data_IF_012177683023
#
_entry.id   IF_012177683023
#
_cell.length_a   1.000
_cell.length_b   1.000
_cell.length_c   1.000
_cell.angle_alpha   90.00
_cell.angle_beta   90.00
_cell.angle_gamma   90.00
#
_symmetry.space_group_name_H-M   'P 1'
#
loop_
_entity.id
_entity.type
_entity.pdbx_description
1 polymer ?
#
# COMPACT_ATOMS: atom_id res chain seq x y z
N UNK A 1 10.77 -2.44 -24.51
CA UNK A 1 9.59 -2.66 -23.30
C UNK A 1 8.19 -2.13 -24.05
N UNK A 2 7.85 -1.97 -24.92
CA UNK A 2 6.59 -1.87 -25.63
C UNK A 2 5.75 -3.13 -25.98
N UNK A 3 5.89 -4.18 -25.83
CA UNK A 3 5.59 -5.41 -26.25
C UNK A 3 4.65 -6.34 -25.24
N UNK A 4 5.44 -6.28 -23.68
CA UNK A 4 5.33 -6.84 -23.01
C UNK A 4 4.11 -6.28 -21.89
N UNK A 5 3.37 -5.40 -22.15
CA UNK A 5 2.48 -4.54 -21.22
C UNK A 5 1.05 -4.35 -22.26
N UNK A 6 1.21 -4.86 -23.42
CA UNK A 6 0.10 -4.68 -24.57
C UNK A 6 -0.91 -5.07 -24.17
N UNK A 7 -0.87 -5.84 -23.21
CA UNK A 7 -2.41 -6.49 -22.47
C UNK A 7 -2.99 -5.94 -21.31
N UNK A 8 -2.18 -4.26 -21.01
CA UNK A 8 -3.58 -3.40 -20.17
C UNK A 8 -4.08 -2.57 -21.20
N UNK A 9 -5.33 -2.35 -20.59
CA UNK A 9 -5.96 -1.48 -21.22
C UNK A 9 -5.44 -0.23 -22.27
N UNK A 10 -6.28 0.71 -22.67
CA UNK A 10 -5.32 2.18 -22.97
C UNK A 10 -6.07 2.75 -21.80
N UNK A 11 -5.27 4.10 -21.73
CA UNK A 11 -5.97 5.15 -20.73
C UNK A 11 -7.57 5.20 -20.57
N UNK A 12 -7.90 5.29 -19.83
CA UNK A 12 -9.78 5.91 -19.93
C UNK A 12 -9.92 7.38 -20.20
N UNK A 13 -11.03 7.72 -20.88
CA UNK A 13 -11.06 9.06 -21.37
C UNK A 13 -11.01 10.07 -19.99
N UNK A 14 -10.58 11.41 -20.26
CA UNK A 14 -10.40 12.20 -18.72
C UNK A 14 -11.82 12.67 -18.82
N UNK A 15 -12.70 12.75 -19.77
CA UNK A 15 -14.15 13.67 -19.49
C UNK A 15 -14.58 12.62 -18.44
N UNK A 16 -14.78 11.62 -18.81
CA UNK A 16 -15.27 10.52 -18.06
C UNK A 16 -14.77 10.47 -16.55
N UNK A 17 -13.63 11.03 -16.29
CA UNK A 17 -12.78 10.76 -15.09
C UNK A 17 -13.25 11.72 -14.35
N UNK A 18 -13.17 12.88 -14.72
CA UNK A 18 -13.64 14.53 -14.36
C UNK A 18 -15.11 14.66 -13.95
N UNK A 19 -15.67 13.75 -14.58
CA UNK A 19 -17.19 13.96 -14.42
C UNK A 19 -17.72 13.09 -13.17
N UNK A 20 -16.81 12.48 -12.85
CA UNK A 20 -16.68 10.84 -11.69
C UNK A 20 -16.14 11.60 -10.18
N UNK A 21 -14.97 12.42 -10.39
CA UNK A 21 -14.25 13.09 -9.46
C UNK A 21 -15.37 14.56 -9.09
N UNK A 22 -16.28 14.39 -8.33
CA UNK A 22 -17.39 15.64 -8.00
C UNK A 22 -16.61 15.77 -6.76
N UNK A 23 -17.27 17.04 -6.36
CA UNK A 23 -16.62 18.03 -5.20
C UNK A 23 -17.17 16.79 -4.17
N UNK A 24 -17.94 16.09 -4.00
CA UNK A 24 -18.76 15.76 -2.81
C UNK A 24 -17.68 14.22 -2.39
N UNK A 25 -17.15 14.05 -3.60
CA UNK A 25 -15.89 13.07 -3.04
C UNK A 25 -14.32 13.25 -2.78
N UNK A 26 -14.29 14.91 -3.04
CA UNK A 26 -13.07 15.27 -2.26
C UNK A 26 -12.80 15.58 -1.04
N UNK A 27 -11.67 14.96 -0.47
CA UNK A 27 -11.71 15.10 1.03
C UNK A 27 -10.79 16.68 0.98
N UNK A 28 -9.69 16.72 0.57
CA UNK A 28 -8.68 18.09 1.01
C UNK A 28 -7.90 18.24 -0.57
N UNK A 29 -7.08 19.20 -0.36
CA UNK A 29 -6.25 19.43 -1.20
C UNK A 29 -4.68 18.66 -0.49
N UNK A 30 -3.76 17.95 -1.37
CA UNK A 30 -2.32 18.24 -0.54
C UNK A 30 -1.56 19.40 -0.19
N UNK A 31 -0.77 19.19 0.64
CA UNK A 31 0.19 20.44 1.35
C UNK A 31 0.81 20.36 -0.07
N UNK A 32 1.36 19.65 -0.65
CA UNK A 32 2.72 20.08 -1.87
C UNK A 32 2.25 19.84 -3.31
N UNK A 33 2.25 20.65 -4.09
CA UNK A 33 1.67 20.39 -5.50
C UNK A 33 0.62 20.81 -5.60
N UNK A 34 -0.28 20.93 -4.59
CA UNK A 34 -1.95 21.45 -4.67
C UNK A 34 -2.76 20.24 -5.58
N UNK A 35 -2.81 19.15 -5.38
CA UNK A 35 -3.75 18.45 -5.93
C UNK A 35 -4.54 17.33 -4.93
N UNK A 36 -5.35 17.14 -5.51
CA UNK A 36 -6.81 16.81 -5.11
C UNK A 36 -6.88 15.47 -4.46
N UNK A 37 -7.19 15.13 -3.22
CA UNK A 37 -7.02 13.52 -2.45
C UNK A 37 -8.86 13.38 -2.28
N UNK A 38 -8.81 12.44 -3.21
CA UNK A 38 -10.92 11.85 -3.42
C UNK A 38 -10.54 10.27 -2.74
N UNK A 39 -11.84 10.34 -2.23
CA UNK A 39 -12.39 9.12 -1.50
C UNK A 39 -13.37 8.20 -2.74
N UNK A 40 -13.26 7.26 -3.52
CA UNK A 40 -13.65 6.95 -4.46
C UNK A 40 -14.06 5.15 -4.15
N UNK A 41 -14.92 4.47 -5.27
CA UNK A 41 -15.14 3.33 -5.03
C UNK A 41 -15.62 2.92 -6.45
N UNK A 42 -15.89 1.79 -6.42
CA UNK A 42 -16.72 0.92 -7.92
C UNK A 42 -18.22 1.59 -8.06
N UNK A 43 -19.00 1.84 -7.18
CA UNK A 43 -20.36 2.05 -7.19
C UNK A 43 -20.27 3.37 -7.64
N UNK A 44 -19.29 4.11 -6.67
CA UNK A 44 -19.62 5.48 -7.14
C UNK A 44 -19.00 6.25 -8.36
N UNK A 45 -17.72 5.68 -8.69
CA UNK A 45 -17.18 6.27 -9.60
C UNK A 45 -15.96 4.90 -10.83
N UNK A 46 -16.99 4.31 -11.47
CA UNK A 46 -17.02 3.03 -12.53
C UNK A 46 -15.41 3.72 -13.09
N UNK A 47 -15.61 4.15 -13.62
CA UNK A 47 -14.79 4.82 -15.01
C UNK A 47 -13.35 5.06 -14.43
N UNK A 48 -13.39 5.80 -13.19
CA UNK A 48 -11.86 6.15 -12.09
C UNK A 48 -11.65 4.91 -11.43
N UNK A 49 -12.44 3.90 -11.41
CA UNK A 49 -12.25 2.48 -10.60
C UNK A 49 -11.37 1.90 -12.09
N UNK A 50 -11.85 2.22 -13.00
CA UNK A 50 -11.36 1.29 -14.36
C UNK A 50 -9.28 1.84 -14.60
N UNK A 51 -9.65 3.34 -14.34
CA UNK A 51 -8.04 3.84 -14.48
C UNK A 51 -7.30 3.38 -13.59
N UNK A 52 -7.69 3.42 -12.01
CA UNK A 52 -6.96 3.33 -11.25
C UNK A 52 -6.60 1.46 -11.40
N UNK A 53 -7.57 0.62 -11.70
CA UNK A 53 -6.96 -0.59 -11.98
C UNK A 53 -5.95 -0.75 -13.12
N UNK A 54 -5.97 -0.27 -14.13
CA UNK A 54 -5.12 -0.28 -15.27
C UNK A 54 -3.58 0.73 -14.68
N UNK A 55 -4.05 1.77 -13.93
CA UNK A 55 -2.50 2.18 -13.36
C UNK A 55 -2.08 1.34 -12.35
N UNK A 56 -2.69 0.78 -11.38
CA UNK A 56 -2.03 -0.41 -11.09
C UNK A 56 -1.22 -1.68 -11.09
N UNK A 57 -2.23 -1.83 -12.30
CA UNK A 57 -1.37 -3.30 -13.55
C UNK A 57 -0.31 -2.85 -13.43
N UNK A 58 -0.44 -1.71 -14.10
CA UNK A 58 0.93 -1.08 -15.04
C UNK A 58 2.35 -0.75 -13.89
N UNK A 59 1.87 -0.10 -13.05
CA UNK A 59 2.51 0.25 -11.74
C UNK A 59 3.28 -1.36 -11.45
N UNK A 60 2.79 -2.26 -11.26
CA UNK A 60 2.89 -3.58 -10.48
C UNK A 60 4.02 -4.21 -11.31
N UNK A 61 3.45 -4.48 -12.48
CA UNK A 61 3.87 -5.04 -13.63
C UNK A 61 5.74 -4.92 -14.14
N UNK A 62 5.68 -3.31 -13.80
CA UNK A 62 6.80 -3.46 -13.93
C UNK A 62 7.67 -3.42 -13.17
N UNK A 63 7.38 -3.53 -11.88
CA UNK A 63 8.05 -3.79 -10.85
C UNK A 63 7.98 -5.42 -10.54
N UNK A 64 7.35 -5.81 -11.64
CA UNK A 64 7.72 -7.47 -11.52
C UNK A 64 6.35 -8.45 -10.79
N UNK A 65 5.63 -7.79 -10.54
CA UNK A 65 4.33 -7.67 -9.39
C UNK A 65 3.22 -7.73 -10.42
N UNK A 66 2.81 -7.64 -11.61
CA UNK A 66 1.59 -7.29 -11.96
C UNK A 66 0.88 -8.54 -12.07
N UNK A 67 -0.91 -8.61 -12.57
CA UNK A 67 -1.56 -9.45 -11.67
C UNK A 67 -1.41 -10.39 -13.32
N UNK A 68 -0.80 -9.76 -14.87
CA UNK A 68 -1.36 -10.35 -15.76
C UNK A 68 -2.26 -10.13 -16.58
N UNK A 69 -3.33 -9.26 -15.98
CA UNK A 69 -4.51 -9.04 -16.32
C UNK A 69 -5.01 -7.40 -17.08
N UNK A 70 -6.26 -7.29 -17.74
CA UNK A 70 -5.65 -6.29 -18.55
C UNK A 70 -6.16 -5.11 -17.33
N UNK A 71 -6.62 -5.40 -16.24
CA UNK A 71 -6.79 -4.10 -14.85
C UNK A 71 -6.58 -4.77 -14.05
N UNK A 72 -5.53 -4.55 -12.70
CA UNK A 72 -5.74 -5.22 -11.27
C UNK A 72 -6.77 -4.46 -10.64
N UNK A 73 -7.87 -5.68 -10.90
CA UNK A 73 -9.35 -5.21 -10.24
C UNK A 73 -9.50 -6.45 -9.94
N UNK A 74 -10.12 -6.43 -8.29
CA UNK A 74 -10.46 -8.08 -7.76
C UNK A 74 -11.87 -7.91 -7.16
N UNK A 75 -12.01 -9.02 -6.59
CA UNK A 75 -13.84 -9.37 -6.10
C UNK A 75 -13.63 -8.18 -4.45
N UNK A 76 -12.69 -7.59 -4.28
CA UNK A 76 -12.88 -6.54 -3.09
C UNK A 76 -12.73 -5.78 -3.74
N UNK A 77 -12.86 -5.33 -5.12
CA UNK A 77 -12.61 -3.86 -5.59
C UNK A 77 -14.50 -3.86 -5.82
N UNK A 78 -14.82 -4.83 -6.22
CA UNK A 78 -16.13 -4.51 -6.90
C UNK A 78 -17.58 -5.26 -5.92
N UNK A 79 -17.29 -5.94 -4.94
CA UNK A 79 -17.81 -6.32 -3.77
C UNK A 79 -19.24 -5.35 -3.63
N UNK A 80 -20.62 -5.96 -2.54
CA UNK A 80 -21.68 -4.93 -2.11
C UNK A 80 -20.51 -4.05 -1.07
N UNK A 81 -19.94 -4.83 -0.41
CA UNK A 81 -19.08 -3.94 0.63
C UNK A 81 -17.82 -3.65 -0.03
N UNK A 82 -17.35 -3.38 -0.75
CA UNK A 82 -15.88 -2.82 -1.16
C UNK A 82 -15.18 -2.06 -0.26
N UNK A 83 -13.74 -2.46 -0.81
CA UNK A 83 -12.36 -1.26 -0.58
C UNK A 83 -13.06 0.43 -1.22
N UNK A 84 -13.17 1.00 -1.03
CA UNK A 84 -12.89 2.50 -1.28
C UNK A 84 -11.49 2.60 -1.20
N UNK A 85 -11.11 3.50 -2.17
CA UNK A 85 -9.62 4.14 -2.83
C UNK A 85 -9.71 5.48 -2.92
N UNK A 86 -8.83 5.53 -2.05
CA UNK A 86 -7.87 7.08 -1.36
C UNK A 86 -6.50 7.09 -2.91
N UNK A 87 -7.08 8.45 -3.68
CA UNK A 87 -6.40 8.73 -4.65
C UNK A 87 -6.06 10.16 -4.47
N UNK A 88 -4.83 10.75 -5.03
CA UNK A 88 -4.28 11.70 -5.29
C UNK A 88 -4.48 11.94 -6.87
N UNK A 89 -4.96 12.99 -7.25
CA UNK A 89 -5.19 13.58 -8.46
C UNK A 89 -4.45 15.29 -8.81
N UNK A 90 -3.40 15.02 -9.63
CA UNK A 90 -3.03 16.27 -10.43
C UNK A 90 -4.19 16.94 -11.38
N UNK A 91 -4.73 18.70 -10.73
CA UNK A 91 -5.62 18.84 -11.41
C UNK A 91 -4.78 19.69 -12.82
N UNK A 92 -3.42 19.85 -12.34
CA UNK A 92 -2.37 20.39 -13.73
C UNK A 92 -2.61 19.48 -14.70
N UNK A 93 -1.88 18.33 -15.18
CA UNK A 93 -2.21 17.27 -15.22
C UNK A 93 -3.31 16.56 -15.91
N UNK A 94 -4.71 16.67 -15.42
CA UNK A 94 -5.39 15.90 -15.25
C UNK A 94 -5.34 14.46 -15.17
N UNK A 95 -4.35 13.93 -14.26
CA UNK A 95 -3.94 12.69 -14.60
C UNK A 95 -4.11 12.11 -12.91
N UNK A 96 -4.90 10.73 -12.51
CA UNK A 96 -4.48 10.30 -10.96
C UNK A 96 -3.05 9.80 -11.07
N UNK A 97 -1.98 10.70 -9.96
CA UNK A 97 -0.74 10.09 -9.47
C UNK A 97 -0.44 9.20 -8.57
N UNK A 98 -1.20 8.87 -7.74
CA UNK A 98 -1.09 7.57 -6.86
C UNK A 98 -2.51 7.43 -6.30
N UNK A 99 -2.36 5.96 -5.44
CA UNK A 99 -3.42 5.45 -4.51
C UNK A 99 -3.11 4.89 -3.53
N UNK A 100 -3.93 4.57 -2.82
CA UNK A 100 -4.18 3.20 -1.76
C UNK A 100 -5.73 2.85 -1.94
N UNK A 101 -6.29 1.23 -1.70
CA UNK A 101 -6.89 0.78 -1.77
C UNK A 101 -6.97 0.53 0.15
N UNK A 102 -8.58 0.89 0.18
CA UNK A 102 -8.35 0.60 1.85
C UNK A 102 -9.78 0.64 2.27
N UNK A 103 -9.97 -0.57 3.60
CA UNK A 103 -11.48 -0.91 3.95
C UNK A 103 -11.26 -0.46 5.42
N UNK A 104 -12.24 0.19 6.08
CA UNK A 104 -12.77 0.07 7.30
C UNK A 104 -13.04 -0.85 7.85
N UNK A 105 -12.39 -1.67 8.36
CA UNK A 105 -12.49 -3.17 9.32
C UNK A 105 -13.99 -2.78 9.94
N UNK A 106 -14.62 -2.21 10.94
CA UNK A 106 -15.78 -1.72 11.33
C UNK A 106 -17.17 -2.37 10.70
N UNK A 107 -17.13 -2.16 8.94
CA UNK A 107 -18.27 -2.31 8.58
C UNK A 107 -18.53 -3.94 7.88
N UNK A 108 -17.54 -4.51 8.03
CA UNK A 108 -17.98 -5.69 7.77
C UNK A 108 -17.64 -6.92 9.36
N UNK A 109 -17.42 -6.37 10.49
CA UNK A 109 -17.31 -7.42 11.43
C UNK A 109 -18.77 -7.83 11.85
N UNK A 110 -19.91 -7.08 11.73
CA UNK A 110 -21.24 -8.11 11.80
C UNK A 110 -21.52 -9.09 10.76
N UNK A 111 -20.57 -9.17 9.90
CA UNK A 111 -20.44 -10.56 9.30
C UNK A 111 -19.83 -11.81 9.53
N UNK A 112 -20.45 -12.75 9.40
CA UNK A 112 -19.72 -13.93 10.57
C UNK A 112 -18.42 -14.75 9.20
N UNK A 113 -18.27 -14.13 8.28
CA UNK A 113 -17.45 -14.10 7.61
C UNK A 113 -16.33 -12.89 7.20
N UNK A 114 -16.48 -12.34 7.98
CA UNK A 114 -15.68 -10.75 7.60
C UNK A 114 -14.19 -11.22 7.44
N UNK A 115 -13.63 -12.27 7.44
CA UNK A 115 -11.94 -12.34 7.21
C UNK A 115 -12.26 -12.38 5.62
N UNK A 116 -13.33 -12.99 4.76
CA UNK A 116 -13.60 -13.04 3.68
C UNK A 116 -13.29 -11.60 2.90
N UNK A 117 -13.75 -10.73 3.59
CA UNK A 117 -13.54 -9.54 3.00
C UNK A 117 -12.25 -8.85 3.45
N UNK A 118 -11.43 -9.04 4.18
CA UNK A 118 -10.08 -8.74 4.32
C UNK A 118 -9.02 -9.66 3.64
N UNK A 119 -8.39 -8.56 3.03
CA UNK A 119 -7.18 -9.09 2.04
C UNK A 119 -5.49 -9.60 2.63
N UNK A 120 -5.73 -9.42 3.71
CA UNK A 120 -4.45 -9.93 4.86
C UNK A 120 -4.92 -11.11 5.35
N UNK A 121 -6.68 -11.55 5.22
CA UNK A 121 -7.16 -12.70 5.96
C UNK A 121 -6.01 -13.93 4.95
N UNK A 122 -5.95 -13.52 3.94
CA UNK A 122 -5.57 -14.60 2.69
C UNK A 122 -4.52 -15.44 3.11
N UNK A 123 -3.49 -14.58 3.41
CA UNK A 123 -1.99 -15.24 4.03
C UNK A 123 -2.10 -14.83 5.62
N UNK A 124 -2.62 -14.36 6.77
CA UNK A 124 -2.73 -14.24 7.95
C UNK A 124 -3.80 -14.90 8.79
N UNK A 125 -3.34 -15.41 9.94
CA UNK A 125 -4.34 -15.65 10.95
C UNK A 125 -4.18 -14.57 11.99
N UNK A 126 -5.29 -14.50 12.76
CA UNK A 126 -5.84 -13.22 13.59
C UNK A 126 -6.03 -13.83 15.00
N UNK A 127 -5.57 -13.24 16.21
CA UNK A 127 -5.61 -14.17 17.24
C UNK A 127 -7.54 -13.44 17.43
N UNK A 128 -7.98 -13.70 18.53
CA UNK A 128 -9.29 -13.30 19.36
C UNK A 128 -9.23 -11.69 19.65
N UNK A 129 -7.71 -11.73 20.41
CA UNK A 129 -7.35 -10.18 20.86
C UNK A 129 -7.31 -8.96 19.81
N UNK A 130 -6.55 -9.04 18.58
CA UNK A 130 -6.70 -8.41 17.93
C UNK A 130 -7.89 -8.19 17.11
N UNK A 131 -9.11 -9.69 16.59
CA UNK A 131 -10.10 -9.56 16.39
C UNK A 131 -11.28 -8.34 16.74
N UNK A 132 -11.16 -9.04 18.56
CA UNK A 132 -12.06 -8.11 19.36
C UNK A 132 -11.32 -6.41 19.63
N UNK A 133 -10.42 -6.55 19.64
CA UNK A 133 -9.80 -5.19 20.81
C UNK A 133 -8.98 -4.18 19.45
N UNK A 134 -8.46 -4.61 18.33
CA UNK A 134 -8.04 -3.62 17.59
C UNK A 134 -8.48 -3.54 16.14
N UNK A 135 -9.56 -4.56 15.39
CA UNK A 135 -10.01 -4.47 14.50
C UNK A 135 -11.22 -3.84 13.83
N UNK A 136 -11.91 -3.73 14.93
CA UNK A 136 -13.19 -2.62 15.02
C UNK A 136 -12.57 -0.89 14.95
N UNK A 137 -10.91 -0.89 15.44
CA UNK A 137 -10.90 0.68 15.22
C UNK A 137 -9.55 0.84 14.09
N UNK A 138 -9.69 -0.13 13.24
CA UNK A 138 -8.83 -0.54 11.86
C UNK A 138 -9.28 -0.51 10.77
N UNK A 139 -8.18 0.48 9.93
CA UNK A 139 -8.18 0.77 8.78
C UNK A 139 -7.15 -0.56 7.67
N UNK A 140 -7.56 -1.46 7.09
CA UNK A 140 -7.19 -2.25 6.18
C UNK A 140 -6.47 -1.21 4.91
N UNK A 141 -5.19 -1.22 4.82
CA UNK A 141 -4.32 -0.73 3.98
C UNK A 141 -3.78 -1.53 2.40
N UNK A 142 -4.12 -1.63 1.42
CA UNK A 142 -3.62 -2.49 0.25
C UNK A 142 -3.28 -1.52 -1.12
N UNK A 143 -2.46 -2.38 -1.80
CA UNK A 143 -2.27 -2.24 -3.44
C UNK A 143 -1.87 -0.08 -3.36
N UNK A 144 -0.88 -0.24 -2.53
CA UNK A 144 -0.17 1.05 -2.56
C UNK A 144 0.63 1.63 -3.74
N UNK A 145 0.04 2.60 -4.50
CA UNK A 145 0.91 2.80 -5.41
C UNK A 145 1.75 4.45 -5.78
N UNK A 146 2.34 4.52 -6.91
CA UNK A 146 2.73 5.79 -7.23
C UNK A 146 2.51 5.55 -8.73
N UNK A 147 2.19 6.14 -9.55
CA UNK A 147 2.01 5.71 -11.26
C UNK A 147 3.52 6.14 -11.79
N UNK A 148 4.06 5.12 -12.87
CA UNK A 148 5.74 5.63 -13.31
C UNK A 148 5.38 6.60 -13.71
N UNK A 149 4.98 7.78 -14.59
CA UNK A 149 5.52 9.05 -14.99
C UNK A 149 5.28 9.66 -13.78
N UNK A 150 5.04 9.22 -12.49
CA UNK A 150 5.21 10.03 -11.50
C UNK A 150 6.64 9.82 -10.63
N UNK A 151 6.87 8.61 -10.72
CA UNK A 151 7.92 7.75 -10.13
C UNK A 151 9.43 9.09 -10.01
N UNK A 152 10.11 8.75 -8.82
CA UNK A 152 11.69 9.80 -9.34
C UNK A 152 12.62 9.50 -9.98
N UNK A 153 13.03 8.15 -10.51
CA UNK A 153 13.29 7.67 -11.50
C UNK A 153 13.30 8.44 -12.91
N UNK A 154 11.42 8.99 -13.00
CA UNK A 154 11.22 9.09 -14.36
C UNK A 154 10.88 10.69 -14.39
N UNK A 155 10.29 11.33 -13.28
CA UNK A 155 10.39 12.53 -13.47
C UNK A 155 10.58 13.40 -11.06
N UNK A 156 11.75 13.53 -11.21
CA UNK A 156 12.59 13.60 -10.01
C UNK A 156 11.58 14.62 -9.23
N UNK A 157 10.94 15.90 -10.08
CA UNK A 157 11.03 16.86 -9.19
C UNK A 157 8.93 16.63 -8.46
N UNK A 158 8.46 15.66 -9.55
CA UNK A 158 7.24 15.67 -9.11
C UNK A 158 6.62 14.05 -8.35
N UNK A 159 8.21 13.56 -8.39
CA UNK A 159 8.19 11.95 -7.95
C UNK A 159 8.92 11.90 -6.41
N UNK A 160 9.48 13.24 -6.43
CA UNK A 160 9.73 13.67 -4.36
C UNK A 160 8.47 13.62 -3.77
N UNK A 161 6.84 14.24 -4.52
CA UNK A 161 6.24 14.52 -3.08
C UNK A 161 4.82 13.25 -3.76
N UNK A 162 5.15 12.67 -4.67
CA UNK A 162 4.08 11.63 -5.08
C UNK A 162 3.62 10.67 -3.58
N UNK A 163 4.68 10.62 -2.77
CA UNK A 163 4.65 9.62 -1.31
C UNK A 163 3.93 10.73 -0.64
N UNK A 164 4.53 11.77 -0.59
CA UNK A 164 4.48 12.60 0.84
C UNK A 164 2.81 12.94 0.69
N UNK A 165 2.58 13.41 -0.95
CA UNK A 165 0.93 13.61 -1.36
C UNK A 165 0.14 12.29 -1.20
N UNK A 166 0.57 11.18 -0.65
CA UNK A 166 -0.01 9.74 -0.54
C UNK A 166 -0.38 9.67 1.22
N UNK A 167 0.84 10.18 1.39
CA UNK A 167 0.69 10.25 3.32
C UNK A 167 -0.16 11.37 4.02
N UNK A 168 -0.35 12.66 3.22
CA UNK A 168 -1.60 13.75 3.49
C UNK A 168 -2.75 13.05 3.20
N UNK A 169 -2.98 12.08 2.31
CA UNK A 169 -4.35 11.45 2.10
C UNK A 169 -4.73 10.58 2.90
N UNK A 170 -3.42 9.79 3.97
CA UNK A 170 -3.17 8.70 5.16
C UNK A 170 -4.17 9.69 6.20
N UNK A 171 -3.34 10.44 6.49
CA UNK A 171 -3.63 11.87 7.52
C UNK A 171 -5.29 12.22 7.60
N UNK A 172 -5.79 12.26 6.49
CA UNK A 172 -7.43 12.61 5.69
C UNK A 172 -8.04 11.62 6.15
N UNK A 173 -7.57 10.65 6.12
CA UNK A 173 -8.20 9.63 6.62
C UNK A 173 -9.03 9.48 8.09
N UNK A 174 -7.57 9.85 8.98
CA UNK A 174 -7.76 9.73 10.39
C UNK A 174 -8.42 10.84 10.78
N UNK A 175 -8.91 12.01 10.25
CA UNK A 175 -9.80 12.99 10.16
C UNK A 175 -11.42 12.62 9.76
N UNK A 176 -11.36 11.93 8.60
CA UNK A 176 -12.92 11.35 8.64
C UNK A 176 -13.31 10.71 8.86
N UNK A 177 -12.43 9.63 9.75
CA UNK A 177 -12.94 7.63 10.53
C UNK A 177 -12.59 8.19 11.76
N UNK A 178 -12.96 8.63 12.55
CA UNK A 178 -12.46 9.29 14.31
C UNK A 178 -12.37 8.19 14.77
N UNK A 179 -12.94 7.17 14.23
CA UNK A 179 -13.28 5.79 15.42
C UNK A 179 -11.74 5.36 15.11
N UNK A 180 -11.31 5.28 14.26
CA UNK A 180 -9.91 4.62 13.79
C UNK A 180 -8.76 4.94 14.85
N UNK A 181 -7.89 3.96 15.03
CA UNK A 181 -6.81 4.29 16.04
C UNK A 181 -5.72 3.27 15.10
N UNK A 182 -5.77 2.22 14.04
CA UNK A 182 -4.84 1.73 13.49
C UNK A 182 -4.89 1.98 12.26
N UNK A 183 -3.91 2.25 11.22
CA UNK A 183 -3.65 1.29 9.70
C UNK A 183 -3.04 0.02 10.09
N UNK A 184 -3.69 -1.18 9.49
CA UNK A 184 -3.28 -2.29 9.12
C UNK A 184 -2.98 -2.96 7.75
N UNK A 185 -1.88 -3.68 7.50
CA UNK A 185 -1.75 -3.98 5.75
C UNK A 185 -0.29 -4.46 5.97
N UNK A 186 -0.20 -4.90 4.22
CA UNK A 186 1.52 -6.31 4.15
C UNK A 186 2.11 -5.07 3.02
N UNK A 187 3.47 -5.53 3.38
CA UNK A 187 4.47 -5.19 2.70
C UNK A 187 4.56 -6.42 1.78
N UNK A 188 4.76 -6.06 -0.18
CA UNK A 188 5.00 -7.08 -0.10
C UNK A 188 6.36 -7.35 -0.93
N UNK A 189 7.34 -8.33 -0.78
CA UNK A 189 8.25 -8.20 -0.97
C UNK A 189 8.65 -9.80 -2.22
N UNK A 190 9.16 -9.05 -3.49
CA UNK A 190 9.49 -10.32 -4.78
C UNK A 190 10.60 -11.43 -4.08
N UNK A 191 10.57 -12.39 -4.85
CA UNK A 191 11.10 -13.51 -4.89
C UNK A 191 12.63 -13.20 -5.19
N UNK A 192 12.61 -12.19 -5.98
CA UNK A 192 14.18 -11.92 -6.72
C UNK A 192 14.61 -11.13 -5.81
N UNK A 193 13.97 -10.44 -5.05
CA UNK A 193 14.85 -9.57 -3.60
C UNK A 193 15.60 -10.25 -3.02
N UNK A 194 17.04 -9.92 -3.02
CA UNK A 194 18.08 -10.39 -2.65
C UNK A 194 17.79 -10.71 -1.02
N UNK A 195 18.07 -12.12 -0.83
CA UNK A 195 17.63 -13.23 0.63
C UNK A 195 18.52 -12.48 1.90
N UNK A 196 19.87 -11.86 1.97
CA UNK A 196 20.63 -11.35 2.99
C UNK A 196 19.52 -9.81 3.19
N UNK A 197 19.72 -9.59 2.61
CA UNK A 197 19.17 -8.12 2.33
C UNK A 197 17.20 -8.47 3.05
N UNK A 198 16.39 -8.92 2.76
CA UNK A 198 15.35 -9.30 3.26
C UNK A 198 15.41 -9.56 4.81
N UNK A 199 16.71 -11.36 4.99
CA UNK A 199 16.52 -11.55 6.53
C UNK A 199 16.65 -10.21 7.27
N UNK A 200 17.84 -10.00 6.78
CA UNK A 200 18.22 -8.57 7.61
C UNK A 200 17.52 -7.53 7.84
N UNK A 201 16.30 -7.29 6.77
CA UNK A 201 15.44 -6.50 7.44
C UNK A 201 14.06 -7.03 7.83
N UNK A 202 13.97 -8.12 7.86
CA UNK A 202 13.14 -9.45 8.79
C UNK A 202 13.38 -9.02 9.80
N UNK A 203 14.63 -9.57 10.42
CA UNK A 203 15.36 -9.23 11.99
C UNK A 203 15.91 -7.96 12.22
N UNK A 204 15.77 -6.73 11.59
CA UNK A 204 15.65 -5.94 12.50
C UNK A 204 14.16 -5.26 12.57
N UNK A 205 13.38 -5.58 11.67
CA UNK A 205 11.33 -5.69 12.31
C UNK A 205 11.60 -6.25 13.41
N UNK A 206 11.59 -7.60 13.57
CA UNK A 206 11.73 -8.63 14.65
C UNK A 206 12.30 -8.24 15.63
N UNK A 207 13.61 -6.80 15.77
CA UNK A 207 14.46 -6.53 16.75
C UNK A 207 13.63 -5.15 17.24
N UNK A 208 13.09 -4.33 17.07
CA UNK A 208 12.63 -3.30 16.98
C UNK A 208 10.94 -3.10 17.08
N UNK A 209 10.05 -4.03 16.58
CA UNK A 209 8.86 -4.09 16.73
C UNK A 209 8.43 -5.51 17.06
N UNK A 210 8.83 -6.21 17.96
CA UNK A 210 8.42 -7.92 18.45
C UNK A 210 6.79 -7.80 18.13
N UNK A 211 6.07 -8.75 17.72
CA UNK A 211 4.74 -8.80 18.30
C UNK A 211 4.79 -9.59 19.62
N UNK A 212 5.03 -9.82 20.83
CA UNK A 212 4.87 -10.24 21.76
C UNK A 212 3.73 -10.84 21.64
N UNK A 213 2.28 -10.31 21.62
CA UNK A 213 0.66 -10.59 21.80
C UNK A 213 0.37 -11.78 20.93
N UNK A 214 1.31 -12.07 19.48
CA UNK A 214 0.66 -12.94 18.16
C UNK A 214 -0.30 -12.35 18.11
N UNK A 215 -0.26 -11.02 17.85
CA UNK A 215 -1.73 -10.54 16.80
C UNK A 215 -2.11 -10.88 15.86
N UNK A 216 -1.38 -11.28 14.55
CA UNK A 216 -1.10 -11.60 13.39
C UNK A 216 0.06 -12.60 12.92
N UNK A 217 -0.32 -13.66 12.58
CA UNK A 217 0.54 -14.55 12.48
C UNK A 217 0.56 -15.23 10.84
N UNK A 218 2.06 -15.62 10.43
CA UNK A 218 1.41 -15.85 8.93
C UNK A 218 0.76 -17.48 8.41
N UNK A 219 -0.20 -17.67 7.68
CA UNK A 219 -0.26 -18.93 7.50
C UNK A 219 0.68 -19.60 7.01
N UNK A 220 1.71 -19.12 6.60
CA UNK A 220 2.64 -20.00 5.84
C UNK A 220 4.02 -19.06 6.20
N UNK A 221 4.52 -19.72 7.10
CA UNK A 221 5.69 -18.49 7.59
C UNK A 221 6.73 -18.92 6.81
N UNK A 222 7.38 -17.76 6.58
CA UNK A 222 9.46 -17.97 5.56
C UNK A 222 9.93 -18.29 7.12
N UNK A 223 10.60 -19.52 6.64
CA UNK A 223 11.94 -20.03 7.28
C UNK A 223 12.90 -19.68 6.64
N UNK A 224 13.49 -18.73 7.81
CA UNK A 224 14.64 -18.48 7.40
C UNK A 224 15.24 -18.04 8.46
N UNK A 225 17.15 -17.60 8.58
CA UNK A 225 17.22 -17.44 10.27
C UNK A 225 17.39 -16.32 10.83
N UNK A 226 16.23 -16.46 11.93
CA UNK A 226 15.92 -15.20 12.43
C UNK A 226 16.84 -14.48 13.21
N UNK A 227 18.16 -15.50 13.16
CA UNK A 227 19.23 -14.55 13.92
C UNK A 227 20.32 -14.66 12.89
N UNK A 228 20.15 -13.64 12.13
CA UNK A 228 21.29 -13.19 11.38
C UNK A 228 22.18 -12.93 12.58
N UNK A 229 23.01 -13.55 12.94
CA UNK A 229 23.47 -13.28 14.14
C UNK A 229 24.63 -12.27 14.19
N UNK A 230 24.87 -11.94 12.76
CA UNK A 230 25.91 -10.94 12.13
C UNK A 230 25.67 -9.35 12.32
N UNK A 231 23.94 -9.64 11.13
CA UNK A 231 23.03 -8.35 11.12
C UNK A 231 22.88 -7.89 13.03
N UNK A 232 22.44 -8.67 13.42
CA UNK A 232 21.80 -8.33 14.55
C UNK A 232 23.07 -7.50 15.44
N UNK A 233 24.50 -8.29 15.65
CA UNK A 233 24.94 -7.57 16.24
C UNK A 233 26.01 -6.37 15.84
N UNK A 234 25.62 -5.80 14.55
CA UNK A 234 25.81 -4.85 14.01
C UNK A 234 24.65 -3.83 14.74
N UNK A 235 23.31 -4.11 14.85
CA UNK A 235 22.42 -2.89 15.71
C UNK A 235 22.43 -3.51 16.96
N UNK A 236 22.76 -4.18 17.44
CA UNK A 236 22.37 -4.54 19.26
C UNK A 236 22.76 -3.55 19.92
N UNK A 237 21.97 -3.07 20.43
CA UNK A 237 22.30 -1.72 21.48
C UNK A 237 22.25 -0.34 20.99
N UNK A 238 22.17 -0.13 19.56
CA UNK A 238 21.94 0.84 18.88
C UNK A 238 20.44 1.21 19.34
N UNK A 239 20.26 3.08 19.07
CA UNK A 239 18.92 3.40 18.89
C UNK A 239 18.49 3.07 17.66
N UNK A 240 17.17 3.16 16.98
CA UNK A 240 16.27 2.99 15.83
C UNK A 240 17.07 3.89 14.78
N UNK A 241 17.11 4.84 14.78
CA UNK A 241 17.32 6.03 13.72
C UNK A 241 19.00 5.23 13.46
N UNK A 242 19.57 5.07 14.30
CA UNK A 242 21.70 4.48 14.11
C UNK A 242 21.38 3.12 13.50
N UNK A 243 20.67 2.45 14.25
CA UNK A 243 20.11 0.45 13.04
C UNK A 243 20.06 1.18 11.91
N UNK A 244 18.84 1.95 11.66
CA UNK A 244 18.28 1.80 10.63
C UNK A 244 19.29 2.59 9.33
N UNK A 245 20.24 3.50 9.81
CA UNK A 245 20.95 3.76 9.19
C UNK A 245 21.89 2.85 8.76
N UNK A 246 22.16 1.78 9.34
CA UNK A 246 23.07 0.39 9.07
C UNK A 246 22.38 -0.34 8.37
N UNK A 247 20.86 -0.83 8.59
CA UNK A 247 20.33 -1.44 7.84
C UNK A 247 20.22 -1.43 6.23
N UNK A 248 19.87 0.67 6.07
CA UNK A 248 20.09 1.12 4.76
C UNK A 248 21.17 0.88 3.74
N UNK A 249 22.80 1.10 4.58
CA UNK A 249 23.64 0.64 4.16
C UNK A 249 23.81 -0.95 3.55
N UNK A 250 23.17 -1.82 4.74
CA UNK A 250 23.19 -3.62 4.13
C UNK A 250 22.94 -3.48 3.48
N UNK A 251 21.84 -2.74 2.94
CA UNK A 251 20.44 -3.21 1.70
C UNK A 251 21.10 -2.79 1.04
N UNK A 252 21.48 -1.51 1.09
CA UNK A 252 21.96 -0.57 -0.71
C UNK A 252 23.37 -1.46 -1.18
N UNK A 253 23.99 -2.41 0.09
CA UNK A 253 25.16 -3.13 -0.84
C UNK A 253 25.43 -4.51 -1.53
N UNK A 254 23.62 -4.81 -1.73
CA UNK A 254 23.30 -6.09 -2.51
C UNK A 254 22.40 -5.07 -3.04
N UNK A 255 22.55 -4.20 -3.48
CA UNK A 255 21.88 -3.47 -4.95
C UNK A 255 20.32 -3.25 -4.52
N UNK A 256 19.60 -3.49 -3.54
CA UNK A 256 18.42 -3.46 -2.91
C UNK A 256 17.89 -2.13 -2.34
N UNK A 257 16.81 -1.59 -2.08
CA UNK A 257 16.23 -0.37 -1.09
C UNK A 257 15.26 -1.19 -0.02
N UNK A 258 15.68 -0.36 0.96
CA UNK A 258 14.50 -0.59 1.53
C UNK A 258 13.13 -0.33 1.54
N UNK A 259 11.90 -1.14 1.54
CA UNK A 259 10.55 -0.61 0.77
C UNK A 259 10.29 0.51 1.63
N UNK A 260 9.83 1.04 0.94
CA UNK A 260 9.32 2.71 0.89
C UNK A 260 8.28 2.97 2.50
N UNK A 261 7.38 1.70 3.14
CA UNK A 261 6.34 1.62 3.61
C UNK A 261 7.23 1.14 4.98
N UNK A 262 8.16 0.86 4.66
CA UNK A 262 9.01 0.19 5.76
C UNK A 262 9.85 1.47 6.60
N UNK A 263 9.95 2.81 6.44
CA UNK A 263 10.98 3.48 6.51
C UNK A 263 10.18 4.34 7.35
#
# INVERSE_FOLDING_TARGET
MSNELSYIIPPVDRDLLRSELSNDKLIRKTNKLNNDIYIVNHHNSPNVMREIGRLRELTFAMSGGGTGNPVDIDERDTAEICYDQLIVYSPEDDEIVSGYRFLDCSKVLDDDRFKTHLSTAHYFNFSDHFVNEYLPYTIELGRSWVQPAYQPSQNPRKGIFALDNLWDGLGALVITHKHVEHFYGKVTMYPTYDKEARNALLSFMHYFFPDNDGLVTPKNPLVYNQNNAKFIRMIKGLEYKEAYKLLSRFVKAREETVPPLIN
#
